data_IF_641097758062
#
_entry.id   IF_641097758062
#
_cell.length_a   1.000
_cell.length_b   1.000
_cell.length_c   1.000
_cell.angle_alpha   90.00
_cell.angle_beta   90.00
_cell.angle_gamma   90.00
#
_symmetry.space_group_name_H-M   'P 1'
#
loop_
_entity.id
_entity.type
_entity.pdbx_description
1 polymer ?
#
# COMPACT_ATOMS: atom_id res chain seq x y z
N UNK A 1 -31.89 -11.70 0.25
CA UNK A 1 -30.85 -11.34 1.54
C UNK A 1 -30.21 -10.12 0.64
N UNK A 2 -30.83 -9.23 1.24
CA UNK A 2 -29.93 -7.87 0.37
C UNK A 2 -28.20 -7.87 0.37
N UNK A 3 -27.29 -7.90 -0.28
CA UNK A 3 -25.96 -8.28 0.28
C UNK A 3 -25.48 -6.47 0.09
N UNK A 4 -25.42 -5.94 1.28
CA UNK A 4 -24.75 -4.13 1.65
C UNK A 4 -23.61 -4.38 0.52
N UNK A 5 -23.78 -3.07 0.07
CA UNK A 5 -22.49 -3.16 -0.52
C UNK A 5 -21.37 -2.53 0.29
N UNK A 6 -20.02 -3.10 0.24
CA UNK A 6 -18.87 -2.81 0.91
C UNK A 6 -18.68 -1.00 0.75
N UNK A 7 -18.91 -0.50 2.16
CA UNK A 7 -18.18 0.76 2.26
C UNK A 7 -16.50 0.94 1.17
N UNK A 8 -16.55 1.61 0.10
CA UNK A 8 -14.92 1.86 -0.28
C UNK A 8 -14.69 3.05 -0.21
N UNK A 9 -13.01 3.23 0.04
CA UNK A 9 -12.98 4.79 -0.26
C UNK A 9 -11.06 4.89 -0.51
N UNK A 10 -11.02 5.79 -1.42
CA UNK A 10 -10.10 6.03 -1.71
C UNK A 10 -9.19 7.22 -1.08
N UNK A 11 -8.35 7.49 -0.39
CA UNK A 11 -7.60 8.94 0.02
C UNK A 11 -6.41 8.77 -0.12
N UNK A 12 -5.84 9.41 -0.16
CA UNK A 12 -3.93 10.12 0.12
C UNK A 12 -3.71 9.33 1.88
N UNK A 13 -2.24 9.16 1.75
CA UNK A 13 -1.93 8.75 3.02
C UNK A 13 -1.09 9.76 3.72
N UNK A 14 -1.77 10.31 5.13
CA UNK A 14 -1.23 11.37 6.26
C UNK A 14 0.19 10.60 6.89
N UNK A 15 0.73 11.18 7.54
CA UNK A 15 2.29 10.69 8.40
C UNK A 15 1.88 9.78 9.35
N UNK A 16 0.63 9.64 9.69
CA UNK A 16 -0.07 8.65 10.83
C UNK A 16 -0.45 7.12 10.07
N UNK A 17 -0.52 6.92 8.91
CA UNK A 17 -0.59 6.39 8.14
C UNK A 17 0.83 5.11 7.92
N UNK A 18 2.12 6.08 7.86
CA UNK A 18 3.17 5.02 7.89
C UNK A 18 3.37 3.95 8.47
N UNK A 19 2.90 3.68 9.95
CA UNK A 19 2.91 2.55 10.40
C UNK A 19 2.07 1.55 9.57
N UNK A 20 0.94 1.64 9.57
CA UNK A 20 -0.45 0.77 8.85
C UNK A 20 0.25 0.76 7.35
N UNK A 21 0.57 1.39 6.57
CA UNK A 21 1.43 0.72 5.59
C UNK A 21 2.46 -0.12 5.11
N UNK A 22 3.28 -0.19 6.04
CA UNK A 22 4.44 -0.60 6.56
C UNK A 22 3.79 -2.34 7.06
N UNK A 23 2.82 -2.40 7.51
CA UNK A 23 2.08 -3.53 7.76
C UNK A 23 1.64 -4.30 6.86
N UNK A 24 0.62 -3.52 6.00
CA UNK A 24 0.07 -4.04 5.17
C UNK A 24 1.21 -4.64 3.55
N UNK A 25 2.07 -3.34 3.34
CA UNK A 25 2.67 -3.87 2.26
C UNK A 25 3.49 -5.21 2.94
N UNK A 26 4.17 -5.51 4.09
CA UNK A 26 4.58 -6.68 4.63
C UNK A 26 3.71 -7.92 4.52
N UNK A 27 2.87 -7.56 4.91
CA UNK A 27 1.54 -9.22 4.58
C UNK A 27 1.54 -9.27 3.02
N UNK A 28 1.28 -7.90 1.73
CA UNK A 28 0.88 -8.24 0.60
C UNK A 28 2.72 -9.36 0.07
N UNK A 29 3.50 -8.84 0.77
CA UNK A 29 4.84 -9.63 0.18
C UNK A 29 5.38 -10.75 0.59
N UNK A 30 5.21 -10.90 2.01
CA UNK A 30 5.71 -12.20 2.85
C UNK A 30 5.37 -13.36 1.81
N UNK A 31 4.29 -13.69 1.07
CA UNK A 31 4.60 -14.93 0.09
C UNK A 31 6.20 -14.82 -0.63
N UNK A 32 6.44 -13.87 -0.78
CA UNK A 32 7.53 -13.94 -2.31
C UNK A 32 8.96 -13.68 -1.49
N UNK A 33 9.06 -13.53 -0.14
CA UNK A 33 10.33 -14.13 0.55
C UNK A 33 11.07 -14.90 0.59
N UNK A 34 10.30 -16.35 0.69
CA UNK A 34 10.87 -17.81 0.25
C UNK A 34 11.63 -17.94 -0.97
N UNK A 35 10.42 -16.80 -2.27
CA UNK A 35 10.79 -17.41 -3.56
C UNK A 35 11.73 -16.77 -3.95
N UNK A 36 12.36 -15.27 -3.53
CA UNK A 36 13.31 -14.28 -3.83
C UNK A 36 14.66 -14.59 -3.01
N UNK A 37 14.33 -15.66 -1.58
CA UNK A 37 15.22 -15.66 -0.76
C UNK A 37 16.19 -14.42 0.14
N UNK A 38 15.26 -13.12 0.14
CA UNK A 38 15.30 -11.93 0.78
C UNK A 38 14.00 -11.52 0.76
N UNK A 39 13.92 -10.27 1.58
CA UNK A 39 12.48 -8.89 1.67
C UNK A 39 12.72 -8.53 0.32
N UNK A 40 11.90 -7.97 -0.37
CA UNK A 40 11.41 -7.42 -1.77
C UNK A 40 11.57 -6.53 -1.14
N UNK A 41 11.79 -5.01 -2.13
CA UNK A 41 12.48 -3.67 -1.49
C UNK A 41 11.38 -2.66 -1.12
N UNK A 42 10.06 -2.92 -0.95
CA UNK A 42 9.04 -2.17 -0.75
C UNK A 42 8.89 -3.25 1.12
N UNK A 43 9.19 -3.75 1.63
CA UNK A 43 9.18 -4.52 2.74
C UNK A 43 10.57 -3.15 3.53
N UNK A 44 11.44 -3.33 3.10
CA UNK A 44 12.51 -2.08 3.43
C UNK A 44 12.44 -0.81 3.12
N UNK A 45 11.41 -0.49 2.78
CA UNK A 45 11.40 1.33 2.72
C UNK A 45 10.82 2.06 3.82
N UNK A 46 11.61 2.92 3.78
CA UNK A 46 10.68 4.30 4.74
C UNK A 46 9.47 4.75 4.68
N UNK A 47 8.40 4.60 5.30
CA UNK A 47 7.16 4.49 4.94
C UNK A 47 6.92 5.76 5.36
N UNK A 48 7.50 6.42 6.54
CA UNK A 48 7.55 7.93 6.95
C UNK A 48 8.44 9.02 6.01
N UNK A 49 8.74 8.67 5.58
CA UNK A 49 10.04 9.36 4.38
C UNK A 49 9.05 9.27 2.84
N UNK A 50 8.40 8.23 2.97
CA UNK A 50 7.89 8.07 1.34
C UNK A 50 6.40 8.89 1.72
N UNK A 51 5.55 8.71 2.72
CA UNK A 51 4.47 9.50 3.02
C UNK A 51 4.66 10.91 2.11
N UNK A 52 5.58 11.46 2.79
CA UNK A 52 6.15 12.94 2.70
C UNK A 52 6.63 13.33 0.89
N UNK A 53 6.97 12.46 0.53
CA UNK A 53 8.08 12.57 -0.97
C UNK A 53 7.27 11.99 -2.07
N UNK A 54 6.18 10.94 -2.23
CA UNK A 54 5.90 10.64 -2.96
C UNK A 54 4.43 11.14 -2.70
N UNK A 55 3.17 10.29 -3.91
CA UNK A 55 1.73 10.27 -4.17
C UNK A 55 1.29 8.72 -3.38
N UNK A 56 1.27 8.54 -2.47
CA UNK A 56 0.14 7.31 -1.73
C UNK A 56 -1.23 7.61 -1.45
N UNK A 57 -1.69 6.58 -2.53
CA UNK A 57 -3.15 6.57 -2.52
C UNK A 57 -3.59 4.83 -1.20
N UNK A 58 -4.19 5.51 -0.42
CA UNK A 58 -5.11 4.38 0.63
C UNK A 58 -6.49 3.92 0.07
N UNK A 59 -6.58 2.13 -0.08
CA UNK A 59 -7.70 2.35 -0.24
C UNK A 59 -7.99 1.25 1.19
N UNK A 60 -9.40 1.99 1.39
CA UNK A 60 -10.15 1.12 2.53
C UNK A 60 -11.34 0.92 2.27
N UNK A 61 -11.72 -0.74 2.75
CA UNK A 61 -12.89 -1.23 2.83
C UNK A 61 -13.71 -1.41 3.86
N UNK A 62 -15.15 -1.23 4.07
CA UNK A 62 -15.30 -1.10 5.54
C UNK A 62 -14.21 -0.51 6.52
N UNK A 63 -13.44 0.81 6.06
CA UNK A 63 -12.70 1.08 7.68
C UNK A 63 -11.45 0.53 7.39
N UNK A 64 -10.70 -0.53 7.23
CA UNK A 64 -10.34 -1.35 6.80
C UNK A 64 -9.01 -1.05 5.71
N UNK A 65 -7.92 -0.89 6.15
CA UNK A 65 -6.81 -0.60 4.98
C UNK A 65 -6.61 -1.74 4.47
N UNK A 66 -7.31 -1.80 3.36
CA UNK A 66 -7.03 -3.08 1.70
C UNK A 66 -6.16 -3.28 1.04
N UNK A 67 -5.54 -1.84 0.29
CA UNK A 67 -4.30 -1.95 -0.58
C UNK A 67 -4.02 -0.23 -0.07
N UNK A 68 -2.56 -0.14 -1.01
CA UNK A 68 -2.08 0.98 -1.08
C UNK A 68 -1.68 1.18 -2.87
N UNK A 69 -1.70 2.25 -3.59
CA UNK A 69 -0.58 2.38 -4.71
C UNK A 69 0.04 3.30 -4.28
N UNK A 70 1.45 3.47 -4.32
CA UNK A 70 2.61 4.91 -4.47
C UNK A 70 3.18 5.05 -5.71
N UNK A 71 3.10 6.27 -6.11
CA UNK A 71 3.89 6.53 -7.52
C UNK A 71 4.40 8.48 -7.07
N UNK A 72 5.20 8.31 -7.96
CA UNK A 72 5.79 9.36 -8.43
C UNK A 72 5.81 9.88 -9.81
N UNK A 73 5.11 11.16 -9.68
CA UNK A 73 5.25 12.09 -10.89
C UNK A 73 6.96 12.18 -11.27
N UNK A 74 6.95 11.24 -12.63
CA UNK A 74 8.38 11.95 -13.55
C UNK A 74 8.56 12.36 -14.78
N UNK A 75 9.38 13.69 -15.00
CA UNK A 75 8.67 14.61 -16.32
C UNK A 75 8.59 14.22 -17.36
N UNK A 76 8.49 12.37 -17.77
CA UNK A 76 7.74 11.91 -19.13
C UNK A 76 6.83 10.80 -18.36
N UNK A 77 7.03 10.47 -17.26
CA UNK A 77 5.77 9.22 -17.29
C UNK A 77 5.26 9.49 -15.35
N UNK A 78 4.10 8.57 -14.79
CA UNK A 78 3.98 8.57 -13.72
C UNK A 78 4.67 6.73 -13.27
N UNK A 79 6.01 7.22 -12.34
CA UNK A 79 6.95 6.36 -11.77
C UNK A 79 5.33 4.94 -10.74
N UNK A 80 5.18 3.64 -10.69
CA UNK A 80 4.73 3.11 -9.64
C UNK A 80 5.90 2.60 -9.53
N UNK A 81 5.98 3.02 -7.97
CA UNK A 81 6.71 2.46 -6.74
C UNK A 81 6.51 0.91 -6.46
N UNK A 82 5.10 1.42 -5.87
CA UNK A 82 4.83 0.49 -5.18
C UNK A 82 3.58 -0.03 -5.23
N UNK A 83 2.38 -1.16 -5.55
CA UNK A 83 1.50 -1.87 -5.38
C UNK A 83 1.03 -2.84 -4.22
N UNK A 84 0.49 -2.76 -3.13
CA UNK A 84 0.24 -3.74 -2.12
C UNK A 84 -1.35 -3.66 -1.48
N UNK A 85 -1.49 -5.06 -2.13
CA UNK A 85 -3.26 -5.64 -1.62
C UNK A 85 -3.59 -6.64 -0.23
N UNK A 86 -4.17 -6.41 0.70
CA UNK A 86 -4.08 -7.04 1.93
C UNK A 86 -4.41 -8.65 1.26
N UNK A 87 -3.61 -9.60 2.00
CA UNK A 87 -4.14 -11.01 1.49
C UNK A 87 -5.27 -11.83 1.36
N UNK A 88 -6.06 -10.91 2.42
CA UNK A 88 -7.64 -11.44 2.22
C UNK A 88 -8.97 -11.06 1.67
N UNK A 89 -8.26 -9.96 0.83
CA UNK A 89 -9.46 -9.54 -0.21
C UNK A 89 -9.56 -10.21 -1.26
#
# INVERSE_FOLDING_TARGET
>A
MKVSASNVEIRPAVLEDAAGIRALTRAAYAKWVPLIGREPLPMQADYERAVVEHTIDLLNVDGALAGLIETMLQPDHLWIENIAVAPEQ
#
